data_IF_120276093569
#
_entry.id   IF_120276093569
#
_cell.length_a   1.000
_cell.length_b   1.000
_cell.length_c   1.000
_cell.angle_alpha   90.00
_cell.angle_beta   90.00
_cell.angle_gamma   90.00
#
_symmetry.space_group_name_H-M   'P 1'
#
loop_
_entity.id
_entity.type
_entity.pdbx_description
1 polymer ?
#
# COMPACT_ATOMS: atom_id res chain seq x y z
N UNK A 1 -10.61 -30.16 29.76
CA UNK A 1 -12.12 -29.86 30.03
C UNK A 1 -12.98 -29.29 30.64
N UNK A 2 -13.17 -29.44 31.90
CA UNK A 2 -13.55 -29.25 33.35
C UNK A 2 -13.06 -27.60 33.58
N UNK A 3 -11.83 -27.39 33.56
CA UNK A 3 -11.52 -25.45 33.49
C UNK A 3 -11.56 -24.49 32.57
N UNK A 4 -11.68 -24.85 31.11
CA UNK A 4 -12.45 -24.26 29.93
C UNK A 4 -13.61 -23.95 29.88
N UNK A 5 -14.63 -25.04 30.75
CA UNK A 5 -16.17 -24.57 31.15
C UNK A 5 -16.33 -24.06 31.99
N UNK A 6 -15.50 -23.79 33.23
CA UNK A 6 -15.46 -23.07 34.60
C UNK A 6 -15.19 -21.46 34.02
N UNK A 7 -14.11 -21.48 33.37
CA UNK A 7 -13.77 -19.70 32.66
C UNK A 7 -15.14 -19.14 31.85
N UNK A 8 -15.71 -20.08 31.06
CA UNK A 8 -16.85 -19.72 30.27
C UNK A 8 -18.00 -19.01 31.23
N UNK A 9 -18.59 -20.03 32.51
CA UNK A 9 -19.46 -19.53 33.87
C UNK A 9 -18.75 -18.75 34.23
N UNK A 10 -17.45 -18.03 34.66
CA UNK A 10 -17.31 -17.26 35.50
C UNK A 10 -17.03 -15.78 34.49
N UNK A 11 -16.90 -15.88 33.25
CA UNK A 11 -16.85 -14.82 31.90
C UNK A 11 -18.47 -14.08 32.16
N UNK A 12 -19.05 -15.03 32.06
CA UNK A 12 -20.60 -14.84 31.91
C UNK A 12 -21.57 -14.44 33.33
N UNK A 13 -20.62 -14.30 34.29
CA UNK A 13 -21.11 -14.11 35.69
C UNK A 13 -20.78 -12.53 35.45
N UNK A 14 -19.94 -12.37 35.36
CA UNK A 14 -18.86 -10.91 35.03
C UNK A 14 -19.28 -10.35 33.09
N UNK A 15 -20.14 -10.04 32.64
CA UNK A 15 -20.59 -10.23 30.95
C UNK A 15 -20.00 -8.60 30.59
N UNK A 16 -20.86 -8.12 31.61
CA UNK A 16 -20.30 -6.23 31.27
C UNK A 16 -18.95 -5.92 31.34
N UNK A 17 -18.43 -6.38 32.28
CA UNK A 17 -16.70 -6.35 32.42
C UNK A 17 -15.96 -7.23 30.87
N UNK A 18 -16.52 -7.82 30.99
CA UNK A 18 -15.88 -8.87 29.86
C UNK A 18 -15.88 -8.52 28.63
N UNK A 19 -17.17 -7.48 28.47
CA UNK A 19 -17.74 -6.73 26.86
C UNK A 19 -16.54 -5.33 26.79
N UNK A 20 -16.16 -4.77 28.19
CA UNK A 20 -15.98 -3.70 28.19
C UNK A 20 -14.47 -4.08 27.38
N UNK A 21 -13.76 -5.43 28.10
CA UNK A 21 -12.55 -5.51 27.82
C UNK A 21 -12.54 -5.86 26.27
N UNK A 22 -13.29 -7.00 25.82
CA UNK A 22 -13.12 -7.11 24.71
C UNK A 22 -13.25 -5.94 23.74
N UNK A 23 -14.12 -4.82 24.23
CA UNK A 23 -14.06 -3.57 23.08
C UNK A 23 -12.37 -3.25 23.03
N UNK A 24 -12.39 -2.60 24.37
CA UNK A 24 -10.94 -1.84 24.44
C UNK A 24 -10.13 -2.90 23.83
N UNK A 25 -9.73 -4.25 23.79
CA UNK A 25 -8.70 -5.18 22.85
C UNK A 25 -8.60 -4.89 21.75
N UNK A 26 -10.41 -5.36 21.01
CA UNK A 26 -10.51 -4.51 19.68
C UNK A 26 -10.14 -3.59 19.09
N UNK A 27 -10.70 -2.66 19.62
CA UNK A 27 -9.97 -1.15 19.52
C UNK A 27 -8.16 -1.15 19.47
N UNK A 28 -8.00 -1.55 20.21
CA UNK A 28 -6.19 -1.13 20.66
C UNK A 28 -5.83 -2.45 19.46
N UNK A 29 -5.94 -3.20 19.25
CA UNK A 29 -5.59 -4.08 18.64
C UNK A 29 -5.93 -3.43 17.08
N UNK A 30 -7.21 -3.04 16.62
CA UNK A 30 -7.28 -2.82 15.29
C UNK A 30 -6.73 -1.30 15.28
N UNK A 31 -6.79 -0.51 16.15
CA UNK A 31 -5.92 0.70 15.47
C UNK A 31 -4.32 0.47 15.01
N UNK A 32 -3.71 -0.63 15.93
CA UNK A 32 -2.23 -0.67 15.98
C UNK A 32 -1.83 -1.95 14.17
N UNK A 33 -3.07 -2.65 14.13
CA UNK A 33 -2.95 -3.34 13.06
C UNK A 33 -2.88 -2.47 11.66
N UNK A 34 -3.86 -1.78 11.40
CA UNK A 34 -4.18 -0.48 11.11
C UNK A 34 -2.55 0.70 10.50
N UNK A 35 -2.42 0.82 11.90
CA UNK A 35 -1.02 1.73 11.64
C UNK A 35 0.49 0.88 11.11
N UNK A 36 0.69 -0.24 11.71
CA UNK A 36 1.40 -1.44 11.46
C UNK A 36 1.66 -1.51 10.17
N UNK A 37 -0.06 -1.84 9.31
CA UNK A 37 -0.15 -2.33 8.08
C UNK A 37 0.39 -0.99 7.21
N UNK A 38 -0.02 0.08 7.66
CA UNK A 38 0.42 1.37 6.85
C UNK A 38 1.83 1.54 6.65
N UNK A 39 2.43 1.54 7.96
CA UNK A 39 3.69 1.69 8.09
C UNK A 39 4.99 0.57 7.56
N UNK A 40 4.52 -0.82 7.09
CA UNK A 40 5.07 -1.68 6.87
C UNK A 40 5.29 -1.72 5.15
N UNK A 41 3.84 -1.38 4.44
CA UNK A 41 3.73 -1.17 2.86
C UNK A 41 4.41 0.51 3.03
N UNK A 42 4.58 1.35 3.75
CA UNK A 42 5.30 2.47 3.69
C UNK A 42 7.19 2.02 3.36
N UNK A 43 7.43 0.99 4.46
CA UNK A 43 9.43 0.78 4.60
C UNK A 43 9.22 -0.11 3.39
N UNK A 44 8.41 -0.68 2.35
CA UNK A 44 8.67 -1.88 1.08
C UNK A 44 7.83 -0.81 0.16
N UNK A 45 7.59 0.54 0.31
CA UNK A 45 7.43 1.55 -0.87
C UNK A 45 8.73 1.32 -1.99
N UNK A 46 9.68 1.59 -1.57
CA UNK A 46 10.74 1.92 -1.92
C UNK A 46 11.38 1.01 -3.02
N UNK A 47 11.19 -0.20 -2.72
CA UNK A 47 11.65 -1.85 -2.76
C UNK A 47 10.55 -1.68 -3.87
N UNK A 48 9.36 -1.56 -3.65
CA UNK A 48 8.51 -2.08 -4.59
C UNK A 48 8.61 -1.03 -6.10
N UNK A 49 8.55 0.26 -5.37
CA UNK A 49 8.71 1.36 -6.70
C UNK A 49 10.22 1.12 -7.28
N UNK A 50 11.51 0.30 -6.82
CA UNK A 50 12.53 0.48 -7.65
C UNK A 50 12.28 -1.12 -8.31
N UNK A 51 11.21 -1.37 -8.22
CA UNK A 51 10.81 -3.24 -8.95
C UNK A 51 10.82 -3.10 -10.56
N UNK A 52 10.73 -2.40 -11.00
CA UNK A 52 10.86 -2.31 -12.49
C UNK A 52 11.46 -1.36 -12.74
N UNK A 53 12.14 -0.20 -12.09
CA UNK A 53 12.75 1.15 -12.58
C UNK A 53 13.66 1.31 -11.32
N UNK A 54 15.12 1.75 -11.38
CA UNK A 54 16.13 2.28 -10.70
C UNK A 54 15.87 3.99 -10.08
N UNK A 55 14.98 4.37 -8.95
CA UNK A 55 14.63 5.09 -8.51
C UNK A 55 15.66 5.68 -7.94
N UNK A 56 16.51 5.56 -7.62
CA UNK A 56 17.82 6.58 -6.97
C UNK A 56 18.47 6.90 -8.05
N UNK A 57 18.17 6.50 -9.36
CA UNK A 57 19.42 6.92 -10.20
C UNK A 57 18.43 7.84 -11.66
N UNK A 58 16.92 7.98 -11.43
CA UNK A 58 16.10 8.17 -12.16
C UNK A 58 15.29 9.94 -11.38
N UNK A 59 15.43 10.74 -12.44
CA UNK A 59 15.44 12.00 -12.43
C UNK A 59 13.69 12.35 -13.18
N UNK A 60 12.95 12.92 -12.55
CA UNK A 60 12.16 13.31 -13.41
C UNK A 60 12.17 14.98 -13.77
N UNK A 61 12.10 15.30 -14.92
CA UNK A 61 11.32 16.22 -15.15
C UNK A 61 10.24 17.55 -15.17
N UNK A 62 10.54 18.33 -14.07
CA UNK A 62 9.10 19.03 -13.65
C UNK A 62 9.52 20.33 -13.99
N UNK A 63 8.35 21.33 -14.13
CA UNK A 63 8.02 22.75 -15.03
C UNK A 63 7.49 23.68 -13.71
N UNK A 64 8.33 24.33 -13.40
CA UNK A 64 7.32 25.47 -12.69
C UNK A 64 6.83 26.95 -13.34
N UNK A 65 5.82 27.30 -13.14
CA UNK A 65 4.85 28.39 -13.67
C UNK A 65 5.39 29.40 -13.24
N UNK A 66 6.16 30.68 -13.60
CA UNK A 66 5.61 31.88 -12.53
C UNK A 66 4.69 32.70 -12.81
N UNK A 67 3.94 32.70 -11.58
CA UNK A 67 2.10 33.00 -11.40
C UNK A 67 2.37 34.83 -12.14
N UNK A 68 3.07 35.46 -12.61
CA UNK A 68 2.56 36.66 -13.22
C UNK A 68 2.90 36.45 -14.53
N UNK A 69 2.75 35.33 -14.68
CA UNK A 69 3.04 34.75 -16.28
C UNK A 69 1.97 33.68 -17.00
N UNK A 70 0.60 34.23 -16.82
CA UNK A 70 -0.30 32.96 -17.12
C UNK A 70 -0.85 33.67 -18.72
N UNK A 71 -0.32 34.20 -18.92
CA UNK A 71 -0.85 35.08 -20.04
C UNK A 71 0.56 35.27 -21.42
N UNK A 72 1.07 34.85 -21.08
CA UNK A 72 2.80 35.27 -22.33
C UNK A 72 3.56 34.10 -22.90
N UNK A 73 3.20 32.84 -22.34
CA UNK A 73 4.00 31.47 -22.51
C UNK A 73 3.97 30.72 -23.73
N UNK A 74 4.79 31.82 -25.05
CA UNK A 74 5.01 31.07 -25.97
C UNK A 74 6.63 30.61 -26.41
N UNK A 75 6.81 29.19 -25.41
CA UNK A 75 8.01 28.74 -26.20
C UNK A 75 8.28 28.35 -27.71
N UNK A 76 8.58 28.31 -28.41
CA UNK A 76 9.10 28.23 -29.85
C UNK A 76 9.13 26.16 -29.80
N UNK A 77 9.39 26.02 -30.95
CA UNK A 77 9.73 24.38 -31.06
C UNK A 77 11.16 24.52 -30.99
N UNK A 78 11.78 25.37 -31.36
CA UNK A 78 13.38 25.48 -31.59
C UNK A 78 13.98 25.63 -30.24
N UNK A 79 12.64 26.35 -29.14
CA UNK A 79 13.78 26.62 -27.91
C UNK A 79 13.07 24.65 -27.21
N UNK A 80 12.29 24.47 -27.31
CA UNK A 80 11.74 22.89 -26.91
C UNK A 80 12.72 21.94 -27.77
N UNK A 81 13.09 21.74 -28.45
CA UNK A 81 14.26 20.99 -29.32
C UNK A 81 15.57 21.17 -28.70
N UNK A 82 15.87 22.58 -28.61
CA UNK A 82 17.38 23.07 -27.79
C UNK A 82 17.74 22.07 -26.28
N UNK A 83 16.29 22.07 -25.59
CA UNK A 83 16.65 21.34 -24.31
C UNK A 83 16.36 20.00 -24.65
N UNK A 84 15.48 19.46 -25.76
CA UNK A 84 15.68 17.92 -25.92
C UNK A 84 18.03 17.48 -25.86
N UNK A 85 17.92 18.56 -26.90
CA UNK A 85 19.23 18.42 -26.94
C UNK A 85 20.23 18.41 -26.29
N UNK A 86 20.56 19.86 -25.62
CA UNK A 86 20.96 19.32 -24.44
C UNK A 86 20.86 18.27 -22.84
N UNK A 87 19.93 17.75 -23.24
CA UNK A 87 19.58 16.38 -22.49
C UNK A 87 20.32 15.49 -23.07
N UNK A 88 20.11 15.17 -24.57
CA UNK A 88 20.58 13.98 -25.40
C UNK A 88 21.94 14.50 -25.21
N UNK A 89 23.00 15.23 -25.65
CA UNK A 89 24.31 15.51 -25.80
C UNK A 89 24.81 15.73 -24.26
N UNK A 90 24.02 15.42 -22.63
CA UNK A 90 24.66 15.71 -21.58
C UNK A 90 25.74 14.46 -21.65
N UNK A 91 26.59 14.73 -20.74
CA UNK A 91 27.48 13.48 -20.50
C UNK A 91 27.04 12.84 -19.18
N UNK A 92 26.25 13.05 -18.30
CA UNK A 92 25.95 12.72 -17.37
C UNK A 92 24.76 12.04 -17.19
N UNK A 93 23.92 12.24 -18.53
CA UNK A 93 22.57 11.61 -18.37
C UNK A 93 22.96 9.88 -19.72
N UNK A 94 22.95 8.79 -18.73
CA UNK A 94 22.83 7.54 -19.50
C UNK A 94 22.02 7.50 -20.48
N UNK A 95 20.69 7.51 -20.04
CA UNK A 95 19.91 7.58 -20.76
C UNK A 95 18.56 8.74 -20.75
N UNK A 96 17.36 9.06 -21.53
CA UNK A 96 15.87 9.60 -20.94
C UNK A 96 15.17 8.92 -21.96
N UNK A 97 13.99 8.72 -21.44
CA UNK A 97 12.51 8.33 -21.91
C UNK A 97 11.61 8.67 -21.87
N UNK A 98 10.50 8.49 -22.91
CA UNK A 98 9.03 9.28 -21.97
C UNK A 98 7.72 8.45 -21.96
N UNK A 99 6.99 8.40 -21.12
CA UNK A 99 5.69 7.56 -20.94
C UNK A 99 4.63 8.75 -20.78
N UNK A 100 3.23 8.27 -21.40
CA UNK A 100 2.00 8.94 -20.84
C UNK A 100 1.17 7.53 -20.40
N UNK A 101 0.28 8.06 -19.71
CA UNK A 101 -1.03 7.11 -19.02
C UNK A 101 -2.11 7.76 -19.97
N UNK A 102 -2.68 6.45 -20.76
CA UNK A 102 -3.97 6.57 -20.95
C UNK A 102 -5.04 5.11 -20.66
N UNK A 103 -6.36 5.49 -20.81
CA UNK A 103 -7.32 4.66 -20.42
C UNK A 103 -7.88 3.79 -21.62
N UNK A 104 -8.22 2.92 -22.03
CA UNK A 104 -8.25 1.87 -22.98
C UNK A 104 -9.35 1.09 -22.81
N UNK A 105 -10.75 1.46 -23.62
CA UNK A 105 -11.92 0.87 -22.94
C UNK A 105 -11.76 -1.08 -23.97
N UNK A 106 -11.67 -1.92 -23.35
CA UNK A 106 -12.15 -3.21 -23.88
C UNK A 106 -13.13 -3.06 -24.23
N UNK A 107 -13.64 -3.01 -25.69
CA UNK A 107 -15.10 -2.88 -26.33
C UNK A 107 -15.23 -4.15 -27.20
N UNK A 108 -14.36 -5.26 -27.46
CA UNK A 108 -13.91 -6.62 -28.52
C UNK A 108 -12.71 -7.08 -27.68
N UNK A 109 -12.70 -8.69 -28.60
CA UNK A 109 -11.99 -9.22 -28.53
C UNK A 109 -11.84 -10.29 -28.71
N UNK A 110 -10.96 -11.23 -29.87
CA UNK A 110 -11.31 -12.30 -30.53
C UNK A 110 -11.56 -13.78 -29.41
N UNK A 111 -11.45 -13.14 -28.22
CA UNK A 111 -12.27 -14.47 -27.34
C UNK A 111 -13.72 -13.58 -26.82
N UNK A 112 -14.36 -14.73 -26.04
CA UNK A 112 -15.69 -13.98 -25.24
C UNK A 112 -14.78 -13.10 -23.95
N UNK A 113 -15.32 -12.07 -23.90
CA UNK A 113 -15.08 -11.31 -22.66
C UNK A 113 -15.98 -11.68 -21.58
N UNK A 114 -14.91 -12.54 -20.10
CA UNK A 114 -15.51 -12.97 -19.32
C UNK A 114 -16.40 -11.64 -18.60
N UNK A 115 -17.21 -11.91 -17.86
CA UNK A 115 -18.63 -11.33 -17.06
C UNK A 115 -17.54 -10.66 -16.00
N UNK A 116 -16.70 -11.63 -15.04
CA UNK A 116 -15.72 -11.32 -13.76
C UNK A 116 -14.94 -10.24 -14.34
N UNK A 117 -13.95 -10.61 -15.79
CA UNK A 117 -13.07 -9.41 -15.67
C UNK A 117 -13.74 -8.28 -16.31
N UNK A 118 -15.15 -8.02 -16.92
CA UNK A 118 -15.75 -7.12 -17.13
C UNK A 118 -16.32 -6.01 -16.05
N UNK A 119 -17.00 -7.13 -14.84
CA UNK A 119 -16.95 -6.46 -13.65
C UNK A 119 -15.53 -5.96 -12.93
N UNK A 120 -14.52 -6.62 -12.52
CA UNK A 120 -13.57 -5.79 -12.19
C UNK A 120 -12.87 -5.03 -12.81
N UNK A 121 -12.95 -4.59 -13.97
CA UNK A 121 -12.65 -3.53 -15.01
C UNK A 121 -13.47 -2.47 -15.33
N UNK A 122 -14.61 -2.43 -14.88
CA UNK A 122 -15.95 -1.49 -14.43
C UNK A 122 -14.99 -0.26 -13.51
N UNK A 123 -15.40 0.92 -13.95
CA UNK A 123 -15.30 2.06 -13.03
C UNK A 123 -15.93 2.79 -13.18
N UNK A 124 -16.76 3.44 -12.06
CA UNK A 124 -17.50 4.01 -11.98
C UNK A 124 -17.17 5.57 -11.66
N UNK A 125 -15.97 6.12 -12.00
CA UNK A 125 -15.97 7.13 -12.54
C UNK A 125 -16.61 7.63 -13.91
N UNK A 126 -16.89 8.98 -13.09
CA UNK A 126 -17.92 9.90 -14.85
C UNK A 126 -18.99 9.06 -15.11
N UNK A 127 -19.46 8.46 -14.62
CA UNK A 127 -20.77 7.61 -15.12
C UNK A 127 -20.50 6.66 -15.89
N UNK A 128 -19.30 6.56 -16.28
CA UNK A 128 -19.22 5.57 -17.21
C UNK A 128 -18.59 4.20 -16.93
N UNK A 129 -19.71 3.09 -17.33
CA UNK A 129 -20.33 1.50 -16.99
C UNK A 129 -18.64 0.43 -18.04
N UNK A 130 -18.39 1.28 -18.16
CA UNK A 130 -17.72 0.88 -19.22
C UNK A 130 -15.86 -0.13 -18.69
N UNK A 131 -15.64 -0.98 -19.13
CA UNK A 131 -14.34 -2.25 -18.85
C UNK A 131 -13.41 -1.10 -19.40
N UNK A 132 -12.84 -0.69 -18.48
CA UNK A 132 -11.67 0.32 -19.20
C UNK A 132 -9.79 -0.29 -18.51
N UNK A 133 -8.73 -0.43 -19.02
CA UNK A 133 -7.98 -0.66 -18.88
C UNK A 133 -6.33 0.58 -18.66
N UNK A 134 -5.85 0.45 -17.47
CA UNK A 134 -4.79 1.54 -17.50
C UNK A 134 -4.04 1.28 -18.32
N UNK A 135 -3.37 1.88 -19.09
CA UNK A 135 -2.45 1.80 -20.56
C UNK A 135 -1.43 2.86 -20.25
N UNK A 136 -0.12 2.68 -20.53
CA UNK A 136 1.07 2.79 -20.37
C UNK A 136 1.80 3.09 -21.80
N UNK A 137 2.00 3.94 -22.84
CA UNK A 137 2.42 4.64 -23.30
C UNK A 137 3.93 4.89 -23.23
N UNK A 138 4.74 3.71 -23.88
CA UNK A 138 6.03 4.36 -23.39
C UNK A 138 6.70 4.34 -24.96
N UNK A 139 7.54 5.17 -24.96
CA UNK A 139 8.65 5.29 -26.12
C UNK A 139 10.05 3.95 -25.48
N UNK A 140 10.70 3.71 -27.25
CA UNK A 140 11.71 2.53 -26.87
C UNK A 140 12.83 2.27 -25.51
N UNK A 141 13.30 4.11 -25.49
CA UNK A 141 14.18 4.66 -24.50
C UNK A 141 13.48 3.91 -23.06
N UNK A 142 12.01 4.54 -22.82
CA UNK A 142 11.70 4.40 -21.23
C UNK A 142 10.87 2.86 -21.43
N UNK A 143 10.75 1.73 -22.16
CA UNK A 143 10.38 0.54 -22.05
C UNK A 143 12.05 0.19 -21.81
N UNK A 144 13.53 0.20 -22.33
CA UNK A 144 14.80 -0.42 -21.69
C UNK A 144 14.82 0.42 -20.16
N UNK A 145 14.56 1.63 -19.78
CA UNK A 145 15.05 1.36 -18.67
C UNK A 145 13.92 1.00 -17.72
N UNK A 146 12.60 0.36 -17.95
CA UNK A 146 11.85 -0.14 -17.04
C UNK A 146 12.41 -1.89 -16.70
N UNK A 147 13.44 -2.13 -17.13
CA UNK A 147 14.11 -3.26 -16.91
C UNK A 147 13.26 -4.34 -16.66
N UNK A 148 12.02 -4.47 -17.47
CA UNK A 148 11.32 -5.76 -17.73
C UNK A 148 12.28 -7.46 -18.30
N UNK A 149 12.15 -8.28 -17.35
CA UNK A 149 12.52 -9.46 -17.25
C UNK A 149 11.55 -10.41 -18.10
N UNK A 150 10.95 -10.44 -19.11
CA UNK A 150 10.08 -10.83 -19.45
C UNK A 150 10.67 -12.21 -20.84
N UNK A 151 10.31 -12.64 -21.10
CA UNK A 151 10.89 -14.55 -21.87
C UNK A 151 11.58 -13.66 -22.83
N UNK A 152 12.32 -14.55 -23.82
CA UNK A 152 12.47 -14.42 -24.86
C UNK A 152 11.66 -14.08 -25.82
N UNK A 153 11.29 -13.61 -26.93
CA UNK A 153 10.57 -13.09 -27.43
C UNK A 153 9.26 -12.22 -26.93
N UNK A 154 8.65 -12.30 -26.15
CA UNK A 154 7.67 -12.02 -25.15
C UNK A 154 7.70 -10.19 -24.53
N UNK A 155 8.78 -9.53 -25.30
CA UNK A 155 9.00 -8.14 -25.44
C UNK A 155 9.01 -7.03 -26.52
N UNK A 156 8.75 -5.98 -26.45
CA UNK A 156 8.81 -5.17 -27.76
C UNK A 156 10.15 -5.23 -28.68
N UNK A 157 10.43 -5.33 -29.50
CA UNK A 157 11.87 -4.71 -30.52
C UNK A 157 11.23 -3.63 -31.08
N UNK A 158 12.78 -3.05 -31.64
CA UNK A 158 12.45 -1.77 -32.12
C UNK A 158 11.82 -1.26 -33.13
N UNK A 159 11.45 -2.42 -33.93
CA UNK A 159 10.57 -2.44 -35.16
C UNK A 159 9.22 -2.47 -34.41
N UNK A 160 8.46 -2.82 -33.59
CA UNK A 160 7.37 -2.68 -32.84
C UNK A 160 6.90 -0.82 -32.26
N UNK A 161 7.66 -0.21 -32.16
CA UNK A 161 7.93 1.50 -32.06
C UNK A 161 7.07 2.02 -33.49
N UNK A 162 5.98 2.42 -33.73
CA UNK A 162 5.13 2.61 -35.14
C UNK A 162 5.98 4.00 -35.18
N UNK A 163 5.92 4.17 -36.83
CA UNK A 163 5.97 6.02 -37.35
C UNK A 163 4.71 6.45 -37.06
N UNK A 164 3.58 5.94 -37.19
CA UNK A 164 2.20 6.08 -37.57
C UNK A 164 1.12 5.50 -36.15
N UNK A 165 0.30 6.48 -35.84
CA UNK A 165 -0.87 5.56 -35.04
C UNK A 165 -1.61 4.66 -35.26
N UNK A 166 -1.52 4.61 -36.74
CA UNK A 166 -2.55 3.46 -37.59
C UNK A 166 -2.32 2.42 -37.96
N UNK A 167 -1.40 1.99 -37.06
CA UNK A 167 -1.39 0.24 -37.70
C UNK A 167 -1.18 -0.38 -36.11
N UNK A 168 -1.65 -2.38 -36.69
CA UNK A 168 -1.84 -2.73 -35.38
C UNK A 168 -1.33 -2.89 -34.16
N UNK A 169 -1.05 -1.89 -32.95
CA UNK A 169 -0.59 -2.38 -31.84
C UNK A 169 0.05 -2.86 -31.30
N UNK A 170 1.31 -3.94 -31.02
CA UNK A 170 1.42 -4.42 -30.00
C UNK A 170 1.78 -4.28 -28.58
N UNK A 171 0.82 -5.47 -28.05
CA UNK A 171 1.21 -4.58 -26.47
C UNK A 171 1.35 -5.57 -25.34
N UNK A 172 1.57 -5.61 -24.21
CA UNK A 172 1.76 -6.05 -23.14
C UNK A 172 1.35 -6.16 -22.23
N UNK A 173 0.01 -7.05 -21.59
CA UNK A 173 -0.30 -7.03 -20.60
C UNK A 173 -0.17 -7.36 -19.26
N UNK A 174 -0.75 -7.00 -18.24
CA UNK A 174 -0.29 -7.23 -16.84
C UNK A 174 -0.95 -8.39 -16.51
N UNK A 175 -0.03 -9.17 -15.71
CA UNK A 175 -0.10 -10.35 -15.20
C UNK A 175 -1.94 -11.07 -14.73
N UNK A 176 -2.26 -10.44 -14.27
CA UNK A 176 -4.07 -10.42 -13.66
C UNK A 176 -4.64 -10.85 -15.33
N UNK A 177 -4.40 -10.52 -16.66
CA UNK A 177 -5.00 -10.74 -17.36
C UNK A 177 -4.53 -12.51 -18.32
N UNK A 178 -3.68 -13.35 -17.64
CA UNK A 178 -3.09 -13.83 -17.83
C UNK A 178 -4.10 -15.30 -18.09
N UNK A 179 -5.08 -14.77 -17.01
CA UNK A 179 -6.23 -16.03 -17.03
C UNK A 179 -7.38 -16.12 -17.91
N UNK A 180 -7.61 -14.83 -18.94
CA UNK A 180 -8.54 -14.46 -19.80
C UNK A 180 -7.99 -14.10 -21.16
N UNK A 181 -6.65 -14.13 -21.58
CA UNK A 181 -5.93 -13.74 -22.78
C UNK A 181 -4.93 -14.90 -22.83
N UNK A 182 -4.42 -14.99 -24.09
CA UNK A 182 -2.95 -15.57 -24.51
C UNK A 182 -2.73 -14.81 -25.48
N UNK A 183 -1.17 -15.27 -25.54
CA UNK A 183 -0.34 -14.19 -26.56
C UNK A 183 -1.10 -14.86 -27.98
N UNK A 184 -1.02 -13.53 -28.88
CA UNK A 184 -1.26 -13.97 -30.57
C UNK A 184 -3.02 -12.98 -30.04
N UNK A 185 -3.53 -13.29 -29.18
CA UNK A 185 -4.95 -12.57 -29.07
C UNK A 185 -5.26 -11.28 -29.16
N UNK A 186 -6.26 -10.52 -30.06
CA UNK A 186 -6.58 -9.04 -30.13
C UNK A 186 -7.57 -8.54 -29.43
N UNK A 187 -7.18 -7.14 -28.79
CA UNK A 187 -8.11 -6.39 -28.17
C UNK A 187 -8.65 -5.84 -29.30
N UNK A 188 -9.61 -5.32 -29.22
CA UNK A 188 -10.34 -3.70 -30.08
C UNK A 188 -9.98 -4.11 -31.45
N UNK A 189 -9.97 -5.60 -32.22
CA UNK A 189 -9.19 -5.49 -33.57
C UNK A 189 -8.12 -4.77 -33.49
N UNK A 190 -7.59 -4.14 -33.00
CA UNK A 190 -6.38 -3.19 -32.96
C UNK A 190 -4.76 -3.47 -32.24
N UNK A 191 -5.23 -4.00 -30.87
CA UNK A 191 -3.97 -4.37 -30.11
C UNK A 191 -4.24 -5.57 -30.34
N UNK A 192 -2.62 -6.31 -30.55
CA UNK A 192 -2.28 -7.53 -30.42
C UNK A 192 -1.50 -7.96 -29.03
N UNK A 193 -1.66 -9.01 -28.59
CA UNK A 193 -1.40 -9.10 -27.22
C UNK A 193 0.16 -9.82 -27.27
N UNK A 194 1.40 -9.29 -27.38
CA UNK A 194 2.93 -10.19 -27.70
C UNK A 194 3.49 -10.94 -26.19
N UNK A 195 3.08 -10.44 -25.15
CA UNK A 195 3.14 -10.90 -24.02
C UNK A 195 2.52 -10.44 -22.95
N UNK A 196 3.08 -10.77 -21.37
CA UNK A 196 2.42 -10.48 -20.12
C UNK A 196 3.45 -10.14 -19.28
N UNK A 197 3.32 -8.78 -18.64
CA UNK A 197 3.97 -8.27 -17.36
C UNK A 197 4.26 -9.37 -16.66
N UNK A 198 5.66 -9.02 -15.57
CA UNK A 198 5.78 -9.71 -14.65
C UNK A 198 4.94 -9.14 -13.60
N UNK A 199 4.68 -10.79 -12.31
CA UNK A 199 4.02 -10.02 -11.13
C UNK A 199 4.51 -8.95 -10.49
N UNK A 200 3.76 -8.03 -9.76
CA UNK A 200 4.57 -7.55 -8.79
C UNK A 200 5.06 -5.91 -9.04
N UNK A 201 5.29 -6.09 -9.95
CA UNK A 201 6.16 -4.66 -10.51
C UNK A 201 5.54 -3.58 -10.45
N UNK A 202 5.70 -2.36 -10.10
CA UNK A 202 5.51 -1.04 -10.24
C UNK A 202 6.18 -0.03 -11.12
N UNK A 203 5.59 0.61 -11.63
CA UNK A 203 5.78 2.27 -11.77
C UNK A 203 5.92 3.59 -11.08
N UNK A 204 6.36 4.53 -10.51
CA UNK A 204 5.86 5.81 -10.28
C UNK A 204 5.26 6.58 -11.22
N UNK A 205 4.26 6.94 -11.27
CA UNK A 205 3.89 8.23 -11.86
C UNK A 205 4.07 9.27 -11.50
N UNK A 206 4.43 10.67 -12.53
CA UNK A 206 4.75 11.88 -12.42
C UNK A 206 3.80 12.54 -12.05
N UNK A 207 2.70 12.14 -12.82
CA UNK A 207 1.55 13.46 -12.98
C UNK A 207 0.69 13.36 -11.63
N UNK A 208 0.47 12.38 -11.21
CA UNK A 208 -0.14 12.48 -9.66
C UNK A 208 0.47 12.18 -8.60
N UNK A 209 0.49 13.01 -7.46
CA UNK A 209 1.06 12.86 -6.36
C UNK A 209 0.56 11.70 -5.63
N UNK A 210 1.40 10.17 -5.61
CA UNK A 210 1.45 9.50 -4.55
C UNK A 210 0.60 7.97 -5.47
N UNK A 211 0.62 8.02 -6.94
CA UNK A 211 -0.17 6.94 -7.60
C UNK A 211 1.43 6.37 -7.98
N UNK A 212 1.11 5.13 -7.48
CA UNK A 212 2.28 3.81 -8.10
C UNK A 212 1.34 3.17 -8.48
N UNK A 213 1.56 2.75 -9.94
CA UNK A 213 1.03 1.98 -10.57
C UNK A 213 1.47 0.70 -10.56
N UNK A 214 0.28 -0.36 -10.56
CA UNK A 214 0.68 -1.56 -10.56
C UNK A 214 0.86 -2.60 -11.60
N UNK A 215 1.60 -2.88 -12.14
CA UNK A 215 1.80 -3.38 -13.98
C UNK A 215 0.88 -4.26 -14.23
N UNK A 216 0.21 -5.21 -12.84
CA UNK A 216 0.05 -6.13 -13.03
C UNK A 216 -1.92 -6.28 -13.64
N UNK A 217 -2.42 -4.95 -13.54
CA UNK A 217 -3.66 -4.71 -14.07
C UNK A 217 -3.52 -3.47 -15.09
N UNK A 218 -2.44 -3.46 -15.32
CA UNK A 218 -1.96 -2.12 -16.30
C UNK A 218 -1.73 -2.70 -17.98
N UNK A 219 -1.84 -2.28 -18.92
CA UNK A 219 -1.39 -2.88 -20.72
C UNK A 219 -0.32 -1.66 -20.69
N UNK A 220 1.22 -1.96 -21.25
CA UNK A 220 2.06 -1.31 -22.17
C UNK A 220 1.88 -1.66 -23.53
N UNK A 221 1.79 -0.07 -23.91
CA UNK A 221 1.85 0.13 -25.39
C UNK A 221 3.24 0.96 -26.20
N UNK A 222 4.05 0.87 -27.25
CA UNK A 222 4.45 1.19 -27.70
C UNK A 222 4.05 2.87 -28.41
N UNK A 223 4.67 3.65 -27.58
CA UNK A 223 4.72 5.20 -28.63
C UNK A 223 4.98 5.23 -29.97
N UNK A 224 4.16 5.82 -31.06
CA UNK A 224 4.16 6.65 -31.65
C UNK A 224 5.31 7.63 -31.95
N UNK A 225 6.37 7.71 -32.91
CA UNK A 225 7.08 8.55 -33.10
C UNK A 225 6.88 10.05 -33.25
N UNK A 226 5.68 9.69 -34.30
CA UNK A 226 4.53 11.08 -34.80
C UNK A 226 3.73 12.32 -33.75
N UNK A 227 3.57 11.11 -32.48
CA UNK A 227 2.62 11.30 -31.17
C UNK A 227 2.84 13.25 -31.01
N UNK A 228 4.37 13.61 -31.30
CA UNK A 228 4.26 14.61 -30.47
C UNK A 228 5.05 15.49 -31.85
N UNK A 229 5.02 15.71 -32.80
CA UNK A 229 5.52 16.63 -33.94
C UNK A 229 4.84 17.86 -33.58
N UNK A 230 3.96 18.19 -32.94
CA UNK A 230 3.45 19.40 -32.35
C UNK A 230 4.35 19.82 -31.13
N UNK A 231 4.52 21.56 -31.39
CA UNK A 231 5.48 22.10 -30.23
C UNK A 231 4.79 22.37 -28.93
N UNK A 232 3.63 22.10 -28.70
CA UNK A 232 2.79 21.97 -27.64
C UNK A 232 2.36 20.78 -26.86
N UNK A 233 2.67 18.97 -27.83
CA UNK A 233 2.69 18.02 -27.21
C UNK A 233 4.12 17.95 -26.72
N UNK A 234 5.34 18.28 -27.28
CA UNK A 234 6.62 18.24 -27.41
C UNK A 234 6.88 18.79 -25.98
N UNK A 235 6.50 20.45 -25.84
CA UNK A 235 6.62 20.75 -24.34
C UNK A 235 5.91 19.90 -23.25
N UNK A 236 4.47 19.57 -23.24
CA UNK A 236 3.85 18.95 -22.47
C UNK A 236 4.86 17.62 -21.96
N UNK A 237 4.94 16.78 -22.90
CA UNK A 237 6.01 15.86 -22.95
C UNK A 237 7.29 15.95 -22.03
N UNK A 238 8.18 16.88 -22.01
CA UNK A 238 9.32 17.42 -21.44
C UNK A 238 8.87 17.19 -19.89
N UNK A 239 7.60 18.21 -19.36
CA UNK A 239 7.45 18.31 -18.14
C UNK A 239 6.81 17.55 -17.33
N UNK A 240 6.15 16.67 -17.93
CA UNK A 240 4.98 15.58 -17.42
C UNK A 240 5.11 14.04 -17.62
N UNK A 241 5.98 13.98 -18.44
CA UNK A 241 6.12 12.74 -19.13
C UNK A 241 7.72 12.27 -19.08
N UNK A 242 8.79 13.06 -19.29
CA UNK A 242 10.06 12.48 -19.83
C UNK A 242 11.01 12.67 -18.04
N UNK A 243 11.63 11.42 -17.68
CA UNK A 243 12.30 10.94 -16.81
C UNK A 243 13.90 10.89 -17.49
N UNK A 244 14.95 10.62 -16.53
CA UNK A 244 16.39 10.80 -17.41
C UNK A 244 16.68 9.66 -16.40
N UNK A 245 17.57 8.79 -16.55
CA UNK A 245 18.74 8.04 -16.04
C UNK A 245 20.28 8.54 -15.83
N UNK A 246 20.39 9.23 -14.59
CA UNK A 246 22.14 9.81 -14.77
C UNK A 246 22.69 9.09 -14.11
N UNK A 247 24.23 9.09 -14.10
CA UNK A 247 25.58 8.62 -13.75
C UNK A 247 25.67 9.08 -12.29
N UNK A 248 25.85 8.18 -11.35
CA UNK A 248 25.90 8.31 -10.06
C UNK A 248 26.88 9.65 -9.15
N UNK A 249 27.50 9.75 -10.04
CA UNK A 249 28.44 11.63 -9.92
C UNK A 249 28.12 12.30 -11.01
N UNK A 250 26.29 12.32 -11.38
CA UNK A 250 26.21 13.31 -11.96
C UNK A 250 26.10 15.31 -11.54
N UNK A 251 26.28 15.82 -12.08
CA UNK A 251 26.40 16.86 -11.40
C UNK A 251 24.90 17.81 -11.71
N UNK A 252 23.94 17.37 -10.90
CA UNK A 252 22.13 17.31 -11.57
C UNK A 252 22.12 18.84 -11.52
N UNK A 253 22.66 19.82 -10.79
CA UNK A 253 22.38 21.25 -10.57
C UNK A 253 22.95 21.75 -11.89
N UNK A 254 23.69 21.51 -12.34
CA UNK A 254 24.42 21.84 -13.68
C UNK A 254 23.82 21.54 -14.68
N UNK A 255 23.26 20.03 -14.76
CA UNK A 255 22.63 19.77 -15.50
C UNK A 255 21.03 20.60 -15.62
N UNK A 256 20.77 21.21 -14.70
CA UNK A 256 19.00 22.12 -14.39
C UNK A 256 19.46 23.27 -15.20
N UNK A 257 20.55 23.71 -14.69
CA UNK A 257 20.94 25.12 -15.01
C UNK A 257 21.18 24.78 -16.84
N UNK A 258 21.66 24.08 -17.35
CA UNK A 258 21.96 23.98 -18.68
C UNK A 258 20.44 23.68 -19.75
N UNK A 259 19.60 23.17 -19.18
CA UNK A 259 18.30 23.14 -19.45
C UNK A 259 17.09 23.87 -19.78
N UNK A 260 17.58 25.23 -19.01
CA UNK A 260 16.72 26.10 -18.68
C UNK A 260 16.51 26.96 -20.02
N UNK A 261 15.21 27.43 -20.33
CA UNK A 261 14.46 28.09 -21.43
C UNK A 261 15.07 29.82 -21.02
N UNK A 262 15.52 30.16 -22.18
CA UNK A 262 15.99 31.48 -22.13
C UNK A 262 15.02 32.42 -22.52
N UNK A 263 14.10 32.81 -21.09
CA UNK A 263 13.21 33.22 -21.26
C UNK A 263 11.97 33.30 -20.22
N UNK A 264 10.61 34.52 -20.14
CA UNK A 264 10.39 34.51 -19.17
C UNK A 264 9.32 33.41 -18.64
N UNK A 265 9.16 32.16 -19.23
CA UNK A 265 7.93 31.50 -19.08
C UNK A 265 7.82 30.38 -17.43
N UNK A 266 9.07 30.19 -17.07
CA UNK A 266 9.21 29.23 -15.81
C UNK A 266 10.60 29.03 -15.91
N UNK A 267 10.61 27.72 -14.83
CA UNK A 267 11.72 27.16 -14.67
C UNK A 267 11.89 25.49 -14.70
N UNK A 268 12.98 24.62 -15.17
CA UNK A 268 12.94 23.61 -15.21
C UNK A 268 13.48 22.84 -13.94
N UNK A 269 13.23 21.43 -13.42
CA UNK A 269 13.58 21.17 -12.06
C UNK A 269 13.77 19.70 -12.62
N UNK A 270 14.82 19.17 -11.46
CA UNK A 270 15.25 17.60 -11.67
C UNK A 270 14.72 17.40 -10.41
N UNK A 271 13.83 16.57 -10.15
CA UNK A 271 12.98 16.08 -8.78
C UNK A 271 13.81 14.52 -8.73
N UNK A 272 15.02 14.11 -8.47
CA UNK A 272 14.93 12.67 -7.79
C UNK A 272 14.31 12.03 -7.76
N UNK A 273 13.61 10.99 -8.07
CA UNK A 273 12.76 9.66 -8.11
C UNK A 273 12.37 9.25 -6.51
N UNK A 274 13.77 9.08 -6.12
CA UNK A 274 13.49 8.12 -4.73
C UNK A 274 13.46 9.33 -3.88
N UNK A 275 14.16 10.55 -4.05
CA UNK A 275 13.24 11.61 -2.68
C UNK A 275 11.97 11.68 -2.74
N UNK A 276 11.52 11.97 -4.34
CA UNK A 276 10.10 12.37 -4.29
C UNK A 276 9.25 10.86 -3.56
N UNK A 277 9.82 9.55 -3.66
CA UNK A 277 9.17 8.87 -3.11
C UNK A 277 9.33 8.64 -1.53
N UNK A 278 10.53 9.04 -0.70
CA UNK A 278 10.87 9.60 0.30
C UNK A 278 9.92 10.38 1.19
N UNK A 279 9.93 11.46 0.53
CA UNK A 279 9.03 12.83 0.92
C UNK A 279 7.54 12.08 1.16
N UNK A 280 6.99 11.58 0.32
CA UNK A 280 5.44 10.63 0.67
C UNK A 280 5.69 9.87 1.57
N UNK A 281 6.41 8.69 1.63
CA UNK A 281 6.65 8.14 2.94
C UNK A 281 6.73 8.68 4.31
N UNK A 282 7.61 9.80 3.88
CA UNK A 282 7.93 10.69 5.54
C UNK A 282 6.25 11.21 5.43
N UNK A 283 5.85 11.88 4.61
CA UNK A 283 4.33 12.79 5.08
C UNK A 283 3.58 12.09 5.32
N UNK A 284 3.18 10.75 4.75
CA UNK A 284 2.00 9.85 5.28
C UNK A 284 2.33 8.76 6.51
N UNK A 285 3.52 8.76 6.68
CA UNK A 285 4.14 8.06 7.86
C UNK A 285 3.91 9.00 9.16
N UNK A 286 4.02 10.67 9.11
CA UNK A 286 3.32 11.47 10.16
C UNK A 286 1.92 11.69 10.47
N UNK A 287 0.70 11.33 9.01
CA UNK A 287 -0.57 11.07 9.34
C UNK A 287 -0.72 9.79 10.53
N UNK A 288 0.43 8.86 10.45
CA UNK A 288 -0.46 7.89 11.08
C UNK A 288 -0.03 7.51 12.22
N UNK A 289 0.93 8.58 12.65
CA UNK A 289 1.28 8.83 13.90
C UNK A 289 0.39 8.85 15.27
N UNK A 290 -0.25 9.47 15.15
CA UNK A 290 -1.35 9.96 16.02
C UNK A 290 -2.52 8.61 15.84
N UNK A 291 -2.81 8.00 15.06
CA UNK A 291 -3.61 6.65 15.39
C UNK A 291 -2.62 5.75 15.94
N UNK A 292 -1.33 5.52 15.59
CA UNK A 292 -0.05 4.47 16.59
C UNK A 292 -0.38 4.68 18.10
N UNK A 293 -0.67 6.31 18.20
CA UNK A 293 -0.10 6.76 19.58
C UNK A 293 -1.93 6.43 20.30
N UNK A 294 -2.68 6.70 19.72
CA UNK A 294 -4.51 5.88 20.53
C UNK A 294 -4.38 4.40 20.23
N UNK A 295 -3.64 4.16 19.48
CA UNK A 295 -3.88 2.37 19.32
C UNK A 295 -2.81 1.66 21.24
N UNK A 296 -1.60 2.40 21.07
CA UNK A 296 -1.03 2.47 22.21
C UNK A 296 -2.00 2.22 23.45
N UNK A 297 -2.01 3.54 23.68
CA UNK A 297 -2.57 3.67 24.11
C UNK A 297 -4.04 3.16 25.26
N UNK A 298 -4.83 2.62 23.96
CA UNK A 298 -5.79 1.24 24.65
C UNK A 298 -5.10 0.35 24.83
N UNK A 299 -4.23 -0.33 24.26
CA UNK A 299 -3.16 -1.13 25.07
C UNK A 299 -2.95 -1.41 26.28
N UNK A 300 -2.14 -0.09 26.64
CA UNK A 300 -2.00 0.33 28.08
C UNK A 300 -3.26 0.52 28.91
N UNK A 301 -4.65 0.81 28.31
CA UNK A 301 -5.73 0.47 28.99
C UNK A 301 -6.27 -0.74 28.65
N UNK A 302 -5.42 -1.34 27.98
CA UNK A 302 -6.55 -2.65 27.98
C UNK A 302 -5.54 -4.02 29.16
N UNK A 303 -3.90 -3.29 29.47
CA UNK A 303 -3.35 -4.40 30.36
C UNK A 303 -4.09 -3.93 32.20
N UNK A 304 -4.15 -2.17 31.96
CA UNK A 304 -4.82 -1.62 33.34
C UNK A 304 -6.35 -2.66 33.63
N UNK A 305 -7.07 -2.78 32.56
CA UNK A 305 -8.61 -3.01 32.42
C UNK A 305 -8.58 -4.34 33.19
N UNK A 306 -7.56 -5.30 31.97
CA UNK A 306 -7.79 -6.69 32.52
C UNK A 306 -7.20 -6.68 33.71
N UNK A 307 -5.61 -6.22 34.34
CA UNK A 307 -5.58 -6.77 35.52
C UNK A 307 -6.77 -5.97 36.68
N UNK A 308 -7.42 -5.09 36.77
CA UNK A 308 -8.02 -4.42 37.60
C UNK A 308 -9.16 -5.60 37.60
N UNK A 309 -9.66 -5.88 36.43
CA UNK A 309 -11.32 -6.44 36.41
C UNK A 309 -10.98 -8.12 36.84
N UNK A 310 -9.73 -8.70 36.61
CA UNK A 310 -9.44 -9.40 37.18
C UNK A 310 -9.08 -9.73 38.54
N UNK A 311 -8.91 -8.81 39.35
CA UNK A 311 -8.76 -8.61 40.65
C UNK A 311 -10.03 -8.61 41.77
N UNK A 312 -11.15 -7.34 40.32
CA UNK A 312 -12.13 -7.40 41.25
C UNK A 312 -12.81 -8.80 41.47
N UNK A 313 -12.70 -9.61 39.92
CA UNK A 313 -13.47 -10.94 39.94
C UNK A 313 -12.63 -11.86 41.03
N UNK A 314 -11.69 -11.64 41.50
CA UNK A 314 -10.83 -12.67 42.47
C UNK A 314 -11.61 -11.96 43.61
N UNK A 315 -12.10 -10.65 44.12
CA UNK A 315 -12.60 -10.52 45.30
C UNK A 315 -13.85 -10.68 45.53
N UNK A 316 -14.74 -10.77 44.23
CA UNK A 316 -16.29 -11.13 44.03
C UNK A 316 -16.51 -12.54 44.55
N UNK A 317 -15.58 -13.58 43.73
CA UNK A 317 -15.54 -14.96 43.89
C UNK A 317 -14.33 -15.34 45.42
N UNK A 318 -14.15 -14.24 46.14
CA UNK A 318 -13.00 -14.63 47.36
C UNK A 318 -13.52 -16.00 47.86
N UNK A 319 -14.64 -16.36 48.08
CA UNK A 319 -15.26 -17.35 49.00
C UNK A 319 -15.60 -18.78 48.02
N UNK A 320 -15.49 -18.92 46.64
CA UNK A 320 -15.44 -20.13 45.95
C UNK A 320 -13.70 -20.29 45.52
N UNK A 321 -12.60 -18.91 46.03
CA UNK A 321 -11.16 -19.48 45.91
C UNK A 321 -11.36 -20.57 46.84
N UNK A 322 -11.71 -19.53 48.47
CA UNK A 322 -11.75 -20.43 49.30
C UNK A 322 -11.90 -21.57 49.70
N UNK A 323 -12.77 -21.82 49.39
CA UNK A 323 -13.52 -23.28 49.82
C UNK A 323 -12.49 -24.00 48.41
N UNK A 324 -12.24 -23.48 47.66
CA UNK A 324 -11.34 -24.70 46.80
C UNK A 324 -9.81 -24.99 47.23
N UNK A 325 -9.37 -23.61 47.93
CA UNK A 325 -7.86 -23.99 48.70
C UNK A 325 -8.14 -24.76 49.41
N UNK A 326 -9.78 -24.91 50.47
CA UNK A 326 -9.20 -26.03 51.54
C UNK A 326 -9.56 -27.47 50.78
N UNK A 327 -10.32 -27.63 49.66
CA UNK A 327 -10.43 -28.50 48.96
C UNK A 327 -9.03 -29.33 48.38
N UNK A 328 -8.03 -28.47 48.94
CA UNK A 328 -6.45 -28.86 48.14
C UNK A 328 -6.11 -27.82 47.31
N UNK A 329 -6.91 -27.53 46.02
CA UNK A 329 -6.22 -26.77 44.72
C UNK A 329 -5.17 -25.42 45.01
N UNK A 330 -4.34 -24.97 44.76
CA UNK A 330 -3.22 -24.43 44.60
C UNK A 330 -3.26 -23.45 44.15
N UNK A 331 -2.69 -22.08 45.22
CA UNK A 331 -2.69 -20.45 44.55
C UNK A 331 -2.67 -20.67 43.20
N UNK A 332 -1.13 -21.64 42.52
CA UNK A 332 -1.02 -21.63 41.31
C UNK A 332 -1.85 -22.49 40.00
N UNK A 333 -3.23 -23.43 40.68
CA UNK A 333 -3.63 -23.99 39.73
C UNK A 333 -5.23 -22.72 39.63
N UNK A 334 -5.33 -21.96 40.70
CA UNK A 334 -6.27 -20.64 40.61
C UNK A 334 -5.87 -19.91 39.17
N UNK A 335 -4.45 -19.26 39.52
CA UNK A 335 -4.21 -18.55 38.81
C UNK A 335 -3.78 -19.22 37.50
N UNK A 336 -3.80 -20.37 36.56
CA UNK A 336 -4.19 -20.61 35.62
C UNK A 336 -5.76 -20.68 35.40
N UNK A 337 -6.20 -20.94 36.26
CA UNK A 337 -8.10 -20.76 35.59
C UNK A 337 -7.94 -19.00 35.43
N UNK A 338 -7.32 -18.43 36.17
CA UNK A 338 -7.68 -16.84 35.53
C UNK A 338 -7.21 -16.84 34.65
N UNK A 339 -5.50 -17.25 33.92
CA UNK A 339 -4.85 -16.73 32.64
C UNK A 339 -5.99 -17.44 31.99
N UNK A 340 -6.88 -18.84 31.75
CA UNK A 340 -7.28 -19.29 31.08
C UNK A 340 -8.76 -18.06 30.59
N UNK A 341 -9.70 -17.55 31.41
CA UNK A 341 -10.31 -16.86 31.60
C UNK A 341 -9.82 -15.36 31.21
N UNK A 342 -8.50 -14.96 30.45
CA UNK A 342 -7.83 -13.48 30.30
C UNK A 342 -7.54 -14.14 28.58
N UNK A 343 -6.87 -15.34 28.75
CA UNK A 343 -7.02 -15.27 27.15
C UNK A 343 -8.35 -15.90 26.38
N UNK A 344 -9.38 -16.51 26.74
CA UNK A 344 -10.24 -16.34 26.15
C UNK A 344 -10.76 -15.11 25.35
N UNK A 345 -10.80 -13.82 26.57
CA UNK A 345 -11.10 -12.82 26.25
C UNK A 345 -9.85 -11.69 24.97
N UNK A 346 -8.90 -12.32 25.43
CA UNK A 346 -7.70 -11.77 24.00
C UNK A 346 -8.12 -12.66 23.23
N UNK A 347 -8.27 -13.80 22.97
CA UNK A 347 -8.92 -14.28 21.28
C UNK A 347 -9.58 -13.76 20.76
N UNK A 348 -10.78 -13.68 21.69
CA UNK A 348 -12.35 -13.31 21.06
C UNK A 348 -11.39 -11.74 20.27
N UNK A 349 -10.88 -10.99 21.70
CA UNK A 349 -10.65 -9.59 20.50
C UNK A 349 -10.13 -9.38 19.43
N UNK A 350 -8.84 -10.16 19.57
CA UNK A 350 -8.13 -10.16 18.46
C UNK A 350 -8.78 -10.98 17.13
N UNK A 351 -9.67 -11.89 17.26
CA UNK A 351 -10.85 -12.15 16.87
C UNK A 351 -11.29 -11.18 16.09
N UNK A 352 -12.24 -10.32 16.94
CA UNK A 352 -13.06 -9.08 16.05
C UNK A 352 -12.08 -8.14 15.37
N UNK A 353 -11.04 -7.78 15.94
CA UNK A 353 -10.01 -6.88 15.52
C UNK A 353 -9.29 -7.32 14.07
N UNK A 354 -9.23 -8.53 13.63
CA UNK A 354 -8.95 -9.23 12.13
C UNK A 354 -10.56 -8.64 11.76
N UNK A 355 -11.33 -9.64 12.04
CA UNK A 355 -12.39 -9.58 11.31
C UNK A 355 -12.70 -7.76 10.97
N UNK A 356 -12.89 -6.81 11.95
CA UNK A 356 -13.32 -5.21 11.33
C UNK A 356 -11.74 -4.91 10.08
N UNK A 357 -10.69 -5.32 10.85
CA UNK A 357 -9.73 -4.68 9.55
C UNK A 357 -10.26 -5.27 8.28
N UNK A 358 -10.90 -6.57 8.31
CA UNK A 358 -10.68 -7.45 6.75
C UNK A 358 -12.01 -6.90 5.89
N UNK A 359 -12.71 -6.19 6.89
CA UNK A 359 -14.19 -5.84 6.62
C UNK A 359 -14.25 -3.76 6.29
N UNK A 360 -12.70 -3.19 6.95
CA UNK A 360 -12.14 -2.07 6.31
C UNK A 360 -11.91 -2.35 4.97
N UNK A 361 -11.01 -2.99 5.22
CA UNK A 361 -9.81 -3.61 3.88
C UNK A 361 -10.78 -3.37 2.82
N UNK A 362 -11.83 -4.59 2.66
CA UNK A 362 -12.99 -4.80 1.80
C UNK A 362 -13.39 -3.43 1.15
N UNK A 363 -13.53 -2.18 2.10
CA UNK A 363 -14.62 -0.86 1.94
C UNK A 363 -13.66 -0.46 1.51
N UNK A 364 -12.01 -0.08 1.81
CA UNK A 364 -11.08 0.43 0.84
C UNK A 364 -10.90 -0.41 -0.28
N UNK A 365 -10.75 -1.24 -0.66
CA UNK A 365 -10.49 -1.83 -1.70
C UNK A 365 -11.84 -1.55 -2.75
N UNK A 366 -12.40 -1.72 -2.59
CA UNK A 366 -14.05 -0.88 -3.31
C UNK A 366 -13.58 0.24 -3.33
N UNK A 367 -13.26 1.09 -2.65
CA UNK A 367 -13.24 2.71 -2.57
C UNK A 367 -12.01 2.83 -3.76
N UNK A 368 -11.21 2.29 -3.83
CA UNK A 368 -9.89 2.51 -4.56
C UNK A 368 -9.89 1.99 -6.01
N UNK A 369 -10.93 0.78 -6.07
CA UNK A 369 -11.76 0.60 -7.43
C UNK A 369 -12.00 1.79 -7.79
N UNK A 370 -12.80 1.90 -6.82
CA UNK A 370 -14.12 3.35 -7.76
C UNK A 370 -12.90 4.60 -8.38
N UNK A 371 -12.03 4.71 -7.34
CA UNK A 371 -11.43 5.71 -7.51
C UNK A 371 -10.01 5.76 -9.02
N UNK A 372 -10.04 4.29 -9.38
CA UNK A 372 -8.81 4.13 -10.47
C UNK A 372 -7.95 3.77 -9.47
N UNK A 373 -7.50 4.23 -8.69
CA UNK A 373 -6.09 4.69 -7.90
C UNK A 373 -5.95 2.97 -6.84
N UNK A 374 -5.42 1.96 -7.89
CA UNK A 374 -4.75 1.32 -7.60
C UNK A 374 -3.24 1.69 -6.71
N UNK A 375 -3.84 1.89 -5.25
CA UNK A 375 -3.16 1.85 -4.20
C UNK A 375 -1.47 1.02 -4.10
N UNK A 376 -0.33 1.35 -4.26
CA UNK A 376 0.86 0.64 -3.82
C UNK A 376 0.76 0.13 -2.89
N UNK A 377 -0.02 0.87 -1.39
CA UNK A 377 -0.43 0.10 -0.43
C UNK A 377 -1.50 -0.87 -0.59
N UNK A 378 -0.45 -2.23 -0.72
CA UNK A 378 -1.57 -3.31 -0.19
C UNK A 378 -1.70 -3.60 1.08
N UNK A 379 -3.02 -2.96 1.74
CA UNK A 379 -3.72 -3.29 2.93
C UNK A 379 -4.23 -4.84 2.92
N UNK A 380 -3.01 -5.99 2.36
CA UNK A 380 -3.92 -7.41 3.07
C UNK A 380 -2.75 -7.57 4.02
N UNK A 381 -3.25 -8.92 4.98
CA UNK A 381 -2.89 -9.01 6.23
C UNK A 381 -1.53 -9.89 6.12
N UNK A 382 -0.65 -9.18 6.11
CA UNK A 382 0.53 -10.19 5.71
C UNK A 382 1.04 -11.12 6.87
N UNK A 383 1.69 -12.05 7.03
CA UNK A 383 2.20 -13.00 8.04
C UNK A 383 3.23 -11.93 9.07
N UNK A 384 3.64 -10.75 8.68
CA UNK A 384 4.83 -10.16 9.38
C UNK A 384 3.95 -9.13 10.45
N UNK A 385 2.72 -8.63 10.14
CA UNK A 385 1.97 -7.68 10.31
C UNK A 385 1.21 -8.49 11.46
N UNK A 386 1.15 -9.69 10.82
CA UNK A 386 0.06 -10.88 12.22
C UNK A 386 0.94 -11.16 13.18
N UNK A 387 2.08 -11.55 12.82
CA UNK A 387 3.26 -11.84 14.12
C UNK A 387 3.24 -10.79 14.64
N UNK A 388 3.08 -9.75 14.70
CA UNK A 388 3.64 -8.29 15.37
C UNK A 388 1.77 -7.89 15.81
N UNK A 389 1.18 -8.17 15.09
CA UNK A 389 -0.47 -8.12 16.14
C UNK A 389 -0.27 -8.90 17.39
N UNK A 390 0.38 -10.11 17.02
CA UNK A 390 0.35 -11.09 17.91
C UNK A 390 1.24 -11.12 19.61
N UNK A 391 2.29 -10.60 18.61
CA UNK A 391 3.05 -9.93 19.83
C UNK A 391 2.60 -8.96 20.81
N UNK A 392 1.90 -8.01 20.43
CA UNK A 392 1.03 -7.20 21.23
C UNK A 392 -0.02 -7.66 22.23
N UNK A 393 -0.78 -8.71 21.70
CA UNK A 393 -1.61 -9.53 22.10
C UNK A 393 -1.16 -10.17 23.35
N UNK A 394 0.20 -10.80 23.01
CA UNK A 394 1.06 -11.55 24.16
C UNK A 394 1.29 -10.64 25.29
N UNK A 395 1.73 -9.46 24.88
CA UNK A 395 1.87 -8.46 25.77
C UNK A 395 0.91 -8.24 26.79
N UNK A 396 -0.41 -7.80 26.23
CA UNK A 396 -1.11 -7.52 26.91
C UNK A 396 -1.31 -9.08 28.05
N UNK A 397 -1.69 -10.17 27.95
CA UNK A 397 -1.73 -11.38 28.51
C UNK A 397 -0.58 -11.17 29.69
N UNK A 398 0.56 -11.59 29.15
CA UNK A 398 1.83 -11.41 29.72
C UNK A 398 1.80 -9.98 31.08
N UNK A 399 1.48 -9.15 30.88
CA UNK A 399 2.15 -8.07 31.54
C UNK A 399 1.11 -7.55 32.57
N UNK A 400 -0.53 -7.85 31.81
CA UNK A 400 -1.66 -8.09 33.11
C UNK A 400 -1.71 -9.13 33.82
N UNK A 401 -1.50 -10.68 33.42
CA UNK A 401 -1.51 -11.98 34.37
C UNK A 401 -0.10 -11.59 35.38
N UNK A 402 0.93 -10.97 34.93
CA UNK A 402 1.99 -10.97 36.12
C UNK A 402 1.46 -10.08 37.20
N UNK A 403 0.63 -8.92 36.92
CA UNK A 403 0.26 -7.84 37.85
C UNK A 403 -0.84 -8.77 38.95
N UNK A 404 -1.36 -9.56 38.27
CA UNK A 404 -2.67 -10.78 38.59
C UNK A 404 -1.74 -11.59 39.82
N UNK A 405 -0.78 -11.93 39.17
CA UNK A 405 -0.06 -13.05 39.60
C UNK A 405 0.56 -12.90 41.19
N UNK A 406 0.86 -11.32 41.14
CA UNK A 406 1.64 -10.56 42.41
C UNK A 406 0.60 -10.36 43.73
N UNK A 407 -1.18 -10.23 43.14
CA UNK A 407 -1.74 -10.05 43.76
C UNK A 407 -2.41 -11.05 44.57
N UNK A 408 -2.52 -12.48 43.85
CA UNK A 408 -2.78 -13.52 44.02
C UNK A 408 -1.76 -13.71 45.20
N UNK A 409 -0.38 -13.72 45.05
CA UNK A 409 0.42 -14.38 46.02
C UNK A 409 0.41 -13.54 47.16
N UNK A 410 0.13 -12.48 46.88
CA UNK A 410 0.11 -11.23 48.61
C UNK A 410 -1.34 -11.90 49.52
N UNK A 411 -2.52 -12.76 48.64
CA UNK A 411 -3.39 -13.15 49.19
C UNK A 411 -3.43 -14.23 50.59
N UNK A 412 -3.42 -13.88 51.55
CA UNK A 412 -3.61 -15.23 52.54
C UNK A 412 -5.06 -15.95 52.84
N UNK A 413 -4.88 -17.32 52.94
CA UNK A 413 -5.97 -17.90 53.01
C UNK A 413 -7.27 -17.35 54.14
N UNK A 414 -6.42 -16.80 54.96
CA UNK A 414 -7.74 -16.26 56.38
C UNK A 414 -8.26 -15.29 55.52
N UNK A 415 -7.96 -14.31 54.69
CA UNK A 415 -8.85 -13.20 54.12
C UNK A 415 -9.71 -13.48 53.29
N UNK A 416 -9.65 -15.09 52.45
CA UNK A 416 -10.30 -15.57 51.78
C UNK A 416 -11.48 -16.41 51.85
N UNK A 417 -11.56 -16.67 53.36
CA UNK A 417 -12.43 -17.49 54.20
C UNK A 417 -13.14 -16.80 55.11
N UNK A 418 -12.30 -15.90 56.15
CA UNK A 418 -13.05 -15.23 56.76
C UNK A 418 -13.87 -13.86 56.37
N UNK A 419 -15.28 -13.79 56.86
CA UNK A 419 -16.02 -12.46 56.28
C UNK A 419 -15.63 -11.25 57.23
N UNK A 420 -15.75 -10.02 56.47
CA UNK A 420 -15.38 -9.03 57.39
C UNK A 420 -15.98 -9.34 58.60
N UNK A 421 -14.83 -9.00 59.76
CA UNK A 421 -15.60 -8.51 61.02
C UNK A 421 -15.30 -7.11 60.61
#
# INVERSE_FOLDING_TARGET
MMRIKSAFIALKKRFLFSVLLLIQITFGLATITSSINVFYNLHHLNDKSSSALNVDKTYLVTFERTIDRLQSNQFNKEQIQAVYNTIHQNKDVISYGTYEESLIEIESSNRPLQNSMIADLKHKTFHDERPTVQTIVVDENYYKLLGLHLKPKEGFLHEDFPKNSEEKTKVLMGSYFKKYFQVGDTINNQYTIIGFLPENKFIVDNNTTNVYLKLDYAMIMPMSSNRYENYEGMFLRLYQSTVLHLRKDADVKKLEESIQLKGNGGTFHLKNLGDEINIDVTLNSYSEIPQLIVGILFILFSIVGMAVTTIVSILMRKREFGIKIVFGESKFGMFIQIVLENIIVAIAGLGMSIAYFSWRYGKLLQMSKDFKAVSALDFKLDMPILFLVFLFLLLIIIVSNVIVFLFIRKLEPKTLIGGME
#
